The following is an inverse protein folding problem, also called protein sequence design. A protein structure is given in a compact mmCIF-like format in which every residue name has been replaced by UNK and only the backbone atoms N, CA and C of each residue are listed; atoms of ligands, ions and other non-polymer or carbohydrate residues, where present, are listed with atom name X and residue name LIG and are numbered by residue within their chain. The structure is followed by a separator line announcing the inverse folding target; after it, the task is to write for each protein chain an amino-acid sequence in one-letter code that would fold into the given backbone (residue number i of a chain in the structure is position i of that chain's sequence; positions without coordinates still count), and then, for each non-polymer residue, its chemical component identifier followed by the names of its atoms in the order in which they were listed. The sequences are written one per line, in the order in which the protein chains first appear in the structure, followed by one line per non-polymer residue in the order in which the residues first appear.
data_IF_561919802613
#
_entry.id   IF_561919802613
#
_cell.length_a   1.000
_cell.length_b   1.000
_cell.length_c   1.000
_cell.angle_alpha   90.00
_cell.angle_beta   90.00
_cell.angle_gamma   90.00
#
_symmetry.space_group_name_H-M   'P 1'
#
loop_
_entity.id
_entity.type
_entity.pdbx_description
1 polymer ?
#
# COMPACT_ATOMS: atom_id res chain seq x y z
N UNK A 1 10.01 -5.03 -11.75
CA UNK A 1 11.09 -5.71 -11.03
C UNK A 1 10.99 -4.78 -9.83
N UNK A 2 11.24 -5.05 -8.51
CA UNK A 2 11.56 -4.55 -7.44
C UNK A 2 13.06 -5.19 -7.02
N UNK A 3 14.09 -4.03 -6.89
CA UNK A 3 15.55 -5.16 -6.29
C UNK A 3 15.54 -4.90 -4.72
N UNK A 4 15.40 -5.27 -4.07
CA UNK A 4 15.76 -5.67 -2.90
C UNK A 4 17.33 -5.35 -2.52
N UNK A 5 17.56 -4.18 -1.76
CA UNK A 5 19.05 -4.11 -1.44
C UNK A 5 19.44 -5.03 0.22
N UNK A 6 20.29 -5.41 0.28
CA UNK A 6 20.98 -5.99 1.78
C UNK A 6 21.73 -4.68 2.16
N UNK A 7 20.98 -3.45 3.14
CA UNK A 7 21.07 -2.02 3.54
C UNK A 7 20.39 -2.37 5.05
N UNK A 8 21.16 -1.46 5.23
CA UNK A 8 21.32 -0.61 6.69
C UNK A 8 20.39 0.42 6.84
N UNK A 9 19.21 0.21 7.01
CA UNK A 9 17.75 1.79 7.47
C UNK A 9 17.80 2.13 8.53
N UNK A 10 18.17 3.51 8.49
CA UNK A 10 18.02 4.38 9.56
C UNK A 10 17.26 5.42 9.32
N UNK A 11 16.05 5.43 10.75
CA UNK A 11 14.91 4.49 10.75
C UNK A 11 14.54 3.67 10.17
N UNK A 12 14.66 2.02 10.51
CA UNK A 12 14.06 1.39 9.76
C UNK A 12 12.59 1.07 9.18
N UNK A 13 12.03 0.48 8.66
CA UNK A 13 10.67 0.83 7.63
C UNK A 13 9.78 0.70 9.13
N UNK A 14 10.06 -0.13 9.99
CA UNK A 14 8.58 -0.77 11.40
C UNK A 14 9.20 0.82 12.53
N UNK A 15 9.89 1.26 12.52
CA UNK A 15 10.06 2.19 13.27
C UNK A 15 9.95 3.75 12.38
N UNK A 16 9.51 3.97 11.18
CA UNK A 16 9.21 4.98 10.77
C UNK A 16 7.57 4.76 10.96
N UNK A 17 7.13 3.64 10.66
CA UNK A 17 5.72 3.36 10.89
C UNK A 17 5.24 3.41 11.96
N UNK A 18 5.67 3.04 12.71
CA UNK A 18 5.50 2.75 14.45
C UNK A 18 5.31 4.65 15.47
N UNK A 19 6.38 5.46 14.70
CA UNK A 19 6.00 6.76 14.98
C UNK A 19 5.44 7.62 13.92
N UNK A 20 4.94 7.19 13.06
CA UNK A 20 4.06 7.80 12.24
C UNK A 20 2.30 7.75 12.31
N UNK A 21 1.93 6.22 12.39
CA UNK A 21 0.85 5.41 12.19
C UNK A 21 -0.12 6.50 13.74
N UNK A 22 0.37 6.81 14.95
CA UNK A 22 -0.03 7.27 15.87
C UNK A 22 -0.69 9.39 15.45
N UNK A 23 0.04 9.49 14.34
CA UNK A 23 -0.24 11.23 14.01
C UNK A 23 -1.03 11.22 12.50
N UNK A 24 -1.67 9.80 11.95
CA UNK A 24 -2.63 9.86 10.76
C UNK A 24 -3.64 10.11 11.38
N UNK A 25 -4.02 10.97 10.69
CA UNK A 25 -6.14 11.37 10.57
C UNK A 25 -7.00 10.50 11.01
N UNK A 26 -6.74 9.20 10.21
CA UNK A 26 -7.41 7.84 10.96
C UNK A 26 -7.12 7.00 11.17
N UNK A 27 -5.65 6.61 12.03
CA UNK A 27 -5.54 5.53 12.89
C UNK A 27 -6.45 6.17 14.20
N UNK A 28 -7.08 5.14 15.07
CA UNK A 28 -7.63 5.19 15.97
C UNK A 28 -7.14 5.89 17.39
N UNK A 29 -7.69 6.77 17.70
CA UNK A 29 -6.75 8.08 18.35
C UNK A 29 -7.08 6.54 20.25
N UNK A 30 -7.49 5.99 20.79
CA UNK A 30 -7.25 5.02 21.28
C UNK A 30 -5.93 3.87 21.66
N UNK A 31 -5.94 4.02 20.14
CA UNK A 31 -4.26 2.96 19.82
C UNK A 31 -3.05 3.92 20.33
N UNK A 32 -3.19 4.78 20.01
CA UNK A 32 -2.04 6.05 19.60
C UNK A 32 -1.48 6.48 20.92
N UNK A 33 -2.00 6.53 22.52
CA UNK A 33 -1.66 6.44 23.59
C UNK A 33 -0.58 5.29 24.08
N UNK A 34 -0.39 4.33 23.28
CA UNK A 34 0.22 3.13 24.48
C UNK A 34 1.75 2.98 23.84
N UNK A 35 1.71 4.10 22.84
CA UNK A 35 3.38 3.99 21.97
C UNK A 35 3.34 2.52 20.93
N UNK A 36 2.55 2.80 20.10
CA UNK A 36 2.57 1.93 18.83
C UNK A 36 3.95 1.11 18.33
N UNK A 37 3.58 -0.27 18.30
CA UNK A 37 4.75 -0.57 17.90
C UNK A 37 4.05 -1.44 16.42
N UNK A 38 4.66 -1.28 15.85
CA UNK A 38 4.56 -2.19 14.15
C UNK A 38 5.49 -3.18 13.88
N UNK A 39 4.03 -4.25 13.84
CA UNK A 39 5.00 -5.65 13.59
C UNK A 39 4.36 -6.04 12.24
N UNK A 40 5.27 -6.40 11.67
CA UNK A 40 4.84 -6.37 9.88
C UNK A 40 4.43 -8.25 9.46
N UNK A 41 3.82 -8.55 9.03
CA UNK A 41 2.71 -9.12 8.78
C UNK A 41 3.15 -9.87 7.47
N UNK A 42 2.85 -8.70 6.29
CA UNK A 42 3.42 -8.92 4.88
C UNK A 42 3.66 -7.53 4.24
N UNK A 43 4.13 -8.12 2.77
CA UNK A 43 4.28 -6.90 2.04
C UNK A 43 3.92 -6.79 0.65
N UNK A 44 3.39 -6.17 -0.35
CA UNK A 44 3.59 -6.56 -1.24
C UNK A 44 3.85 -5.05 -2.11
N UNK A 45 4.83 -5.05 -3.55
CA UNK A 45 5.30 -3.83 -4.28
C UNK A 45 4.85 -3.73 -5.76
N UNK A 46 4.53 -2.39 -5.80
CA UNK A 46 4.56 -1.76 -6.94
C UNK A 46 5.78 -1.73 -7.72
N UNK A 47 6.04 -1.88 -9.01
CA UNK A 47 6.81 -1.51 -10.54
C UNK A 47 6.86 -0.29 -10.36
N UNK A 48 7.57 0.67 -10.52
CA UNK A 48 7.76 1.87 -11.36
C UNK A 48 8.32 1.98 -12.92
N UNK A 49 7.81 1.90 -13.65
CA UNK A 49 8.30 1.84 -15.07
C UNK A 49 9.64 2.49 -14.96
N UNK A 50 9.85 4.35 -14.46
CA UNK A 50 10.68 4.77 -14.76
C UNK A 50 11.99 4.26 -13.82
N UNK A 51 11.48 3.04 -12.51
CA UNK A 51 12.73 2.86 -11.48
C UNK A 51 13.32 3.97 -10.95
N UNK A 52 12.44 5.28 -10.26
CA UNK A 52 13.00 6.36 -9.70
C UNK A 52 12.02 6.31 -8.37
N UNK A 53 10.95 5.30 -8.20
CA UNK A 53 10.24 5.39 -7.11
C UNK A 53 10.12 4.15 -6.64
N UNK A 54 10.68 3.81 -4.96
CA UNK A 54 10.24 2.36 -4.34
C UNK A 54 9.15 2.73 -4.12
N UNK A 55 7.88 1.83 -4.63
CA UNK A 55 6.83 1.60 -3.65
C UNK A 55 6.98 0.12 -3.08
N UNK A 56 6.06 0.31 -2.07
CA UNK A 56 5.44 -1.33 -0.87
C UNK A 56 5.14 -0.42 -0.24
N UNK A 57 3.99 -1.66 -0.11
CA UNK A 57 2.55 -1.40 0.79
C UNK A 57 2.89 -2.46 2.24
N UNK A 58 2.84 -2.48 3.41
CA UNK A 58 3.11 -3.55 4.10
C UNK A 58 1.39 -3.10 5.07
N UNK A 59 1.48 -4.48 5.51
CA UNK A 59 0.19 -4.79 6.41
C UNK A 59 1.08 -5.55 7.55
N UNK A 60 1.13 -4.64 8.58
CA UNK A 60 1.40 -4.62 9.83
C UNK A 60 -0.01 -4.75 10.78
N UNK A 61 0.34 -5.15 12.20
CA UNK A 61 -0.33 -5.35 12.74
C UNK A 61 0.08 -3.85 14.20
N UNK A 62 -0.92 -3.31 14.74
CA UNK A 62 -0.73 -1.79 15.53
C UNK A 62 -1.49 -2.09 16.08
N UNK A 63 -1.23 -2.92 17.78
CA UNK A 63 -2.25 -2.14 19.21
C UNK A 63 -2.92 -3.78 18.41
N UNK A 64 -4.21 -3.80 18.42
CA UNK A 64 -5.57 -4.49 18.05
C UNK A 64 -5.82 -4.59 16.58
N UNK A 65 -5.31 -3.19 15.73
CA UNK A 65 -5.35 -3.09 14.26
C UNK A 65 -4.67 -4.27 13.50
N UNK A 66 -5.38 -4.30 12.51
CA UNK A 66 -4.21 -4.56 11.25
C UNK A 66 -4.64 -3.82 10.31
N UNK A 67 -3.10 -2.73 9.71
CA UNK A 67 -3.33 -1.51 8.75
C UNK A 67 -2.72 -1.98 7.74
N UNK A 68 -2.97 -1.40 7.00
CA UNK A 68 -2.17 -1.39 5.55
C UNK A 68 -1.39 0.19 5.20
N UNK A 69 -0.50 -0.01 5.30
CA UNK A 69 0.20 1.20 4.98
C UNK A 69 1.59 1.06 3.58
N UNK A 70 0.70 2.00 2.67
CA UNK A 70 1.45 2.06 1.06
C UNK A 70 2.36 3.16 1.43
N UNK A 71 3.99 2.88 1.11
CA UNK A 71 5.12 3.94 1.09
C UNK A 71 5.25 3.72 0.24
N UNK A 72 5.86 4.96 -0.47
CA UNK A 72 6.90 5.67 -1.84
C UNK A 72 7.97 6.05 -0.52
N UNK A 73 9.41 5.75 -1.13
CA UNK A 73 10.83 6.02 -1.36
C UNK A 73 11.31 6.48 -2.35
N UNK A 74 11.71 7.92 -1.91
CA UNK A 74 12.07 8.87 -3.23
C UNK A 74 13.52 9.38 -2.73
N UNK A 75 14.71 9.14 -3.79
CA UNK A 75 15.93 9.85 -4.15
C UNK A 75 15.75 11.59 -3.66
N UNK A 76 14.81 12.53 -3.56
CA UNK A 76 14.71 13.69 -3.09
C UNK A 76 13.24 14.11 -2.41
N UNK A 77 13.03 14.92 -1.90
CA UNK A 77 11.60 15.92 -1.41
C UNK A 77 10.60 16.29 -2.93
N UNK A 78 9.19 15.37 -2.52
CA UNK A 78 8.09 15.56 -3.72
C UNK A 78 7.33 16.81 -3.10
N UNK A 79 7.48 17.66 -3.49
CA UNK A 79 6.86 18.67 -3.93
C UNK A 79 5.64 18.75 -3.71
N UNK A 80 4.99 19.39 -2.99
CA UNK A 80 3.19 19.36 -2.62
C UNK A 80 2.60 18.40 -1.95
N UNK A 81 3.77 17.15 -1.25
CA UNK A 81 3.40 16.28 -0.60
C UNK A 81 3.78 16.12 0.78
N UNK A 82 4.24 17.33 1.10
CA UNK A 82 4.45 17.64 2.68
C UNK A 82 3.60 16.88 3.68
N UNK A 83 2.40 17.39 3.27
CA UNK A 83 1.16 16.71 4.48
C UNK A 83 1.15 15.03 4.26
N UNK A 84 1.78 14.10 3.30
CA UNK A 84 2.11 12.80 3.34
C UNK A 84 3.53 12.33 3.66
N UNK A 85 4.30 13.36 4.04
CA UNK A 85 5.47 12.99 4.33
C UNK A 85 5.46 11.91 5.96
N UNK A 86 6.03 10.71 5.80
CA UNK A 86 6.24 9.57 6.93
C UNK A 86 7.28 10.63 7.67
N UNK A 87 8.27 10.69 6.73
CA UNK A 87 9.94 10.88 7.41
C UNK A 87 11.03 10.96 6.43
N UNK A 88 12.40 10.35 6.99
CA UNK A 88 13.40 10.22 6.07
C UNK A 88 13.81 9.58 6.30
N UNK A 89 14.68 8.62 5.65
CA UNK A 89 15.83 7.30 6.20
C UNK A 89 16.64 7.08 5.55
N UNK A 90 18.01 6.88 6.29
CA UNK A 90 19.14 6.67 5.43
C UNK A 90 19.60 5.36 5.09
N UNK A 91 19.39 5.00 3.87
CA UNK A 91 19.98 3.76 3.13
C UNK A 91 20.81 3.49 2.87
N UNK A 92 22.26 2.32 3.44
CA UNK A 92 23.40 2.48 3.23
C UNK A 92 24.01 1.97 1.57
N UNK A 93 22.98 1.81 0.94
CA UNK A 93 23.34 1.48 -0.79
C UNK A 93 22.86 2.80 -1.38
N UNK A 94 21.69 3.32 -1.41
CA UNK A 94 20.82 4.21 -2.11
C UNK A 94 21.14 5.44 -1.38
N UNK A 95 21.78 5.75 -0.49
CA UNK A 95 21.52 7.04 0.55
C UNK A 95 20.32 7.58 1.10
N UNK A 96 20.32 8.93 1.51
CA UNK A 96 19.00 9.61 2.05
C UNK A 96 17.97 8.88 0.89
N UNK A 97 17.17 8.55 1.88
CA UNK A 97 15.28 8.63 1.22
C UNK A 97 14.28 9.25 1.80
N UNK A 98 13.57 10.18 0.75
CA UNK A 98 12.66 10.54 1.76
C UNK A 98 11.06 9.84 1.37
N UNK A 99 10.69 9.23 2.60
CA UNK A 99 9.31 8.43 2.89
C UNK A 99 8.07 8.71 2.96
N UNK A 100 6.66 8.92 1.90
CA UNK A 100 6.09 9.59 1.97
C UNK A 100 5.12 8.29 2.14
N UNK A 101 3.83 8.92 2.89
CA UNK A 101 2.21 8.01 2.58
C UNK A 101 1.88 7.74 1.16
N UNK A 102 2.02 6.80 0.57
CA UNK A 102 1.95 6.66 -0.89
C UNK A 102 0.52 7.23 -1.65
N UNK A 103 -0.50 6.96 -0.56
CA UNK A 103 -1.71 8.04 -0.91
C UNK A 103 -1.58 9.29 -1.66
N UNK A 104 -0.41 9.85 -0.98
CA UNK A 104 -0.29 11.32 -1.43
C UNK A 104 1.06 11.34 -2.79
N UNK A 105 1.33 10.12 -3.39
CA UNK A 105 2.37 9.90 -4.20
C UNK A 105 1.77 10.03 -5.57
N UNK A 106 1.64 10.39 -6.59
CA UNK A 106 0.99 10.20 -8.02
C UNK A 106 1.58 8.87 -8.38
N UNK A 107 2.32 8.62 -8.54
CA UNK A 107 3.19 7.36 -8.89
C UNK A 107 2.69 6.24 -8.39
N UNK A 108 2.62 5.99 -7.17
CA UNK A 108 1.88 5.14 -6.55
C UNK A 108 0.16 5.06 -6.67
N UNK A 109 -0.03 6.28 -7.38
CA UNK A 109 -1.89 6.22 -7.30
C UNK A 109 -1.95 5.61 -8.84
N UNK A 110 -0.79 5.89 -9.44
CA UNK A 110 -1.30 5.61 -11.30
C UNK A 110 -0.95 3.60 -11.00
N UNK A 111 -0.34 3.54 -9.90
CA UNK A 111 0.56 1.87 -9.90
C UNK A 111 -0.81 0.97 -9.69
N UNK A 112 -1.56 1.56 -8.23
CA UNK A 112 -2.61 1.55 -7.41
C UNK A 112 -4.00 0.82 -8.55
N UNK A 113 -4.24 2.13 -9.47
CA UNK A 113 -5.22 2.14 -10.39
C UNK A 113 -5.06 0.99 -11.57
N UNK A 114 -3.71 0.66 -11.71
CA UNK A 114 -3.17 0.16 -12.84
C UNK A 114 -3.42 -1.50 -11.85
N UNK A 115 -3.24 -1.84 -10.75
CA UNK A 115 -3.62 -3.37 -10.30
C UNK A 115 -4.77 -3.40 -9.70
N UNK A 116 -6.06 -1.82 -9.45
CA UNK A 116 -7.34 -2.33 -8.73
C UNK A 116 -8.52 -2.62 -10.62
N UNK A 117 -7.54 -2.03 -11.78
CA UNK A 117 -8.74 -1.37 -12.84
C UNK A 117 -8.55 -2.62 -13.90
N UNK A 118 -6.99 -2.58 -14.27
CA UNK A 118 -6.03 -3.61 -15.51
C UNK A 118 -5.54 -4.70 -14.90
N UNK A 119 -5.73 -4.76 -13.54
CA UNK A 119 -5.20 -6.22 -12.81
C UNK A 119 -3.83 -6.41 -13.00
N UNK A 120 -3.06 -5.35 -13.03
CA UNK A 120 -1.27 -5.18 -13.42
C UNK A 120 -1.28 -6.34 -11.67
N UNK A 121 -0.40 -7.41 -12.01
CA UNK A 121 -0.05 -7.72 -10.66
C UNK A 121 1.19 -7.15 -9.76
N UNK A 122 1.47 -7.77 -8.60
CA UNK A 122 2.70 -6.84 -8.43
C UNK A 122 3.70 -7.33 -8.69
N UNK A 123 4.92 -6.46 -8.43
CA UNK A 123 6.19 -6.61 -8.79
C UNK A 123 6.97 -7.67 -8.25
N UNK A 124 7.61 -8.99 -9.11
CA UNK A 124 8.79 -9.50 -8.59
C UNK A 124 9.86 -9.30 -7.98
N UNK A 125 10.03 -9.71 -6.75
CA UNK A 125 11.19 -9.70 -5.82
C UNK A 125 12.59 -9.83 -6.32
N UNK A 126 13.61 -9.06 -5.86
CA UNK A 126 14.59 -9.51 -6.20
C UNK A 126 15.67 -9.28 -5.61
N UNK A 127 16.93 -9.76 -4.99
CA UNK A 127 18.42 -9.96 -4.35
C UNK A 127 19.12 -9.46 -5.32
N UNK A 128 20.39 -9.13 -5.75
CA UNK A 128 21.34 -8.44 -5.97
C UNK A 128 22.59 -8.87 -5.34
N UNK A 129 23.55 -9.96 -5.39
CA UNK A 129 25.21 -9.58 -4.69
C UNK A 129 25.93 -10.60 -5.19
N UNK A 130 27.09 -9.93 -5.48
CA UNK A 130 27.69 -10.43 -6.49
C UNK A 130 28.03 -10.46 -7.72
N UNK A 131 26.62 -9.89 -8.55
CA UNK A 131 26.69 -9.97 -9.85
C UNK A 131 25.63 -10.64 -10.06
N UNK A 132 24.73 -11.15 -9.28
CA UNK A 132 23.87 -13.08 -8.99
C UNK A 132 22.83 -12.21 -8.83
N UNK A 133 21.71 -12.30 -9.58
CA UNK A 133 20.24 -12.50 -9.12
C UNK A 133 19.58 -13.47 -8.59
N UNK A 134 18.93 -13.54 -7.74
CA UNK A 134 18.15 -14.40 -7.47
C UNK A 134 16.92 -13.40 -6.83
N UNK A 135 15.61 -14.72 -7.61
CA UNK A 135 14.09 -14.35 -7.30
C UNK A 135 13.76 -14.56 -5.69
N UNK A 136 13.48 -13.42 -5.11
CA UNK A 136 12.59 -13.89 -3.57
C UNK A 136 10.88 -13.87 -3.40
N UNK A 137 10.76 -14.95 -2.31
CA UNK A 137 9.26 -15.30 -2.90
C UNK A 137 8.68 -13.97 -1.97
N UNK A 138 7.39 -14.23 -2.48
CA UNK A 138 6.01 -12.85 -1.97
C UNK A 138 5.93 -13.50 -0.43
N UNK A 139 5.69 -12.65 0.01
CA UNK A 139 5.23 -12.44 1.45
C UNK A 139 3.30 -12.62 1.14
N UNK A 140 2.95 -12.38 0.45
CA UNK A 140 1.31 -12.34 -0.06
C UNK A 140 1.25 -12.80 -1.26
N UNK A 141 -0.05 -12.56 -1.22
CA UNK A 141 -0.71 -13.02 -3.11
C UNK A 141 -1.59 -11.53 -3.59
N UNK A 142 -1.64 -11.33 -4.46
CA UNK A 142 -2.46 -10.41 -4.97
C UNK A 142 -3.86 -10.52 -5.79
N UNK A 143 -5.06 -10.38 -5.88
CA UNK A 143 -6.05 -10.86 -6.86
C UNK A 143 -6.94 -9.65 -6.96
N UNK A 144 -7.26 -9.86 -8.35
CA UNK A 144 -8.34 -7.91 -8.33
C UNK A 144 -9.63 -8.87 -9.07
N UNK A 145 -10.92 -8.47 -8.89
CA UNK A 145 -12.18 -9.04 -9.19
C UNK A 145 -12.13 -8.25 -10.42
N UNK A 146 -11.44 -7.76 -11.04
CA UNK A 146 -11.80 -7.36 -12.64
C UNK A 146 -12.63 -6.19 -12.46
N UNK A 147 -13.09 -5.66 -13.78
CA UNK A 147 -14.06 -5.21 -14.23
C UNK A 147 -15.37 -5.87 -14.00
N UNK A 148 -16.66 -5.45 -13.48
CA UNK A 148 -18.28 -6.14 -13.19
C UNK A 148 -18.54 -6.17 -14.63
N UNK A 149 -18.85 -7.27 -15.05
CA UNK A 149 -19.99 -7.25 -16.55
C UNK A 149 -20.91 -5.76 -16.98
N UNK A 150 -20.85 -6.20 -18.14
CA UNK A 150 -21.79 -4.50 -18.56
C UNK A 150 -23.24 -4.36 -18.10
N UNK A 151 -23.74 -5.25 -17.68
CA UNK A 151 -24.93 -5.36 -16.59
C UNK A 151 -25.33 -4.72 -15.45
N UNK A 152 -23.90 -4.88 -14.77
CA UNK A 152 -23.70 -4.28 -13.33
C UNK A 152 -23.32 -3.01 -13.40
N UNK A 153 -22.70 -2.67 -14.21
CA UNK A 153 -22.48 -1.24 -14.47
C UNK A 153 -23.56 0.16 -14.57
N UNK A 154 -24.92 -0.58 -15.31
CA UNK A 154 -26.15 0.49 -15.13
C UNK A 154 -26.60 1.55 -13.94
N UNK A 155 -26.35 0.12 -12.92
CA UNK A 155 -26.56 0.94 -11.60
C UNK A 155 -25.26 1.50 -10.76
N UNK A 156 -24.66 2.66 -10.76
CA UNK A 156 -23.74 3.21 -9.86
C UNK A 156 -23.80 2.73 -8.62
N UNK A 157 -23.05 1.45 -7.89
CA UNK A 157 -23.31 1.07 -6.66
C UNK A 157 -23.51 2.32 -5.69
N UNK A 158 -24.30 2.18 -4.68
CA UNK A 158 -24.56 3.13 -3.73
C UNK A 158 -23.05 3.81 -2.98
N UNK A 159 -22.81 4.58 -3.08
CA UNK A 159 -21.24 5.15 -2.93
C UNK A 159 -20.45 4.70 -1.71
N UNK A 160 -19.50 3.79 -2.00
CA UNK A 160 -18.75 3.62 -1.03
C UNK A 160 -19.79 2.57 0.16
N UNK A 161 -18.99 1.09 0.54
CA UNK A 161 -19.73 0.11 1.08
C UNK A 161 -19.40 1.32 2.73
N UNK A 162 -20.37 1.13 3.20
CA UNK A 162 -20.22 1.58 4.44
C UNK A 162 -19.52 0.62 5.78
N UNK A 163 -18.74 1.47 6.63
CA UNK A 163 -18.17 1.47 7.16
C UNK A 163 -16.37 0.92 7.42
N UNK A 164 -16.15 1.13 6.21
CA UNK A 164 -14.61 0.86 6.02
C UNK A 164 -13.67 2.31 6.37
N UNK A 165 -12.89 2.26 6.98
CA UNK A 165 -11.30 3.53 7.00
C UNK A 165 -10.52 3.28 5.85
N UNK A 166 -10.95 4.43 5.07
CA UNK A 166 -10.03 4.16 3.66
C UNK A 166 -9.63 5.61 3.36
N UNK A 167 -8.73 5.70 2.61
CA UNK A 167 -8.12 6.42 2.05
C UNK A 167 -8.46 6.97 0.88
N UNK A 168 -9.03 7.91 0.05
CA UNK A 168 -9.70 8.03 -1.30
C UNK A 168 -8.74 8.69 -1.77
N UNK A 169 -8.55 8.46 -2.99
CA UNK A 169 -7.33 8.65 -4.60
C UNK A 169 -8.18 9.15 -5.14
N UNK A 170 -7.69 9.95 -6.36
CA UNK A 170 -8.15 10.17 -7.79
C UNK A 170 -7.28 10.20 -9.11
N UNK A 171 -8.01 9.66 -10.14
CA UNK A 171 -7.00 8.96 -10.80
C UNK A 171 -8.07 9.34 -12.54
N UNK A 172 -8.22 10.34 -13.06
CA UNK A 172 -8.85 10.61 -14.20
C UNK A 172 -10.29 10.36 -13.67
N UNK A 173 -11.18 10.06 -14.35
CA UNK A 173 -12.37 9.74 -14.18
C UNK A 173 -12.85 8.35 -13.09
N UNK A 174 -11.47 8.07 -12.13
CA UNK A 174 -11.95 6.94 -10.81
C UNK A 174 -11.59 7.62 -9.92
N UNK A 175 -12.72 7.19 -8.73
CA UNK A 175 -12.35 7.53 -7.31
C UNK A 175 -11.68 6.03 -7.10
N UNK A 176 -10.65 6.60 -5.96
CA UNK A 176 -9.87 4.54 -5.75
C UNK A 176 -9.98 4.95 -4.09
N UNK A 177 -10.44 3.76 -3.44
CA UNK A 177 -10.48 3.74 -1.79
C UNK A 177 -9.39 2.66 -1.85
N UNK A 178 -8.32 3.19 -1.19
CA UNK A 178 -7.25 2.14 -0.47
C UNK A 178 -8.09 2.12 1.14
N UNK A 179 -8.21 0.48 1.26
CA UNK A 179 -8.74 0.46 3.03
C UNK A 179 -7.25 0.90 3.87
N UNK A 180 -7.55 1.37 4.68
CA UNK A 180 -6.26 1.63 5.94
C UNK A 180 -6.39 0.27 7.06
N UNK A 181 -7.73 0.04 7.67
CA UNK A 181 -8.09 -0.68 8.95
C UNK A 181 -8.16 -2.16 7.71
N UNK A 182 -8.19 -3.25 7.51
CA UNK A 182 -8.25 -4.13 7.41
C UNK A 182 -9.29 -5.15 8.14
N UNK A 183 -10.12 -5.91 7.44
CA UNK A 183 -11.03 -6.58 7.71
C UNK A 183 -10.65 -7.96 7.97
N UNK A 184 -10.78 -8.62 8.51
CA UNK A 184 -9.83 -9.94 8.31
C UNK A 184 -10.80 -10.96 8.21
N UNK A 185 -12.19 -10.74 8.64
CA UNK A 185 -13.60 -11.60 8.34
C UNK A 185 -13.89 -11.78 7.53
N UNK A 186 -13.08 -11.58 6.22
CA UNK A 186 -13.60 -11.76 4.39
C UNK A 186 -14.69 -11.03 3.92
N UNK A 187 -15.09 -9.82 4.95
CA UNK A 187 -15.70 -8.92 4.04
C UNK A 187 -15.15 -8.68 2.73
N UNK A 188 -16.28 -8.81 1.66
CA UNK A 188 -16.27 -8.08 0.45
C UNK A 188 -16.14 -6.52 -0.07
N UNK A 189 -15.66 -6.23 -1.29
CA UNK A 189 -16.15 -4.85 -2.04
C UNK A 189 -16.38 -4.74 -3.32
N UNK A 190 -16.72 -4.40 -3.57
CA UNK A 190 -17.72 -4.11 -5.19
C UNK A 190 -16.61 -4.33 -6.34
N UNK A 191 -17.00 -5.08 -7.20
CA UNK A 191 -15.82 -4.72 -8.34
C UNK A 191 -15.45 -3.32 -9.05
N UNK A 192 -14.07 -2.96 -9.74
CA UNK A 192 -13.16 -3.59 -9.43
C UNK A 192 -12.59 -3.45 -8.22
N UNK A 193 -12.11 -4.79 -7.35
CA UNK A 193 -11.45 -4.58 -6.34
C UNK A 193 -9.78 -5.62 -5.97
N UNK A 194 -9.63 -5.06 -5.14
CA UNK A 194 -7.97 -5.31 -5.23
C UNK A 194 -7.77 -6.04 -3.41
N UNK A 195 -7.91 -7.63 -3.54
CA UNK A 195 -7.95 -8.18 -2.29
C UNK A 195 -6.61 -9.22 -2.19
N UNK A 196 -5.78 -9.27 -1.05
CA UNK A 196 -4.94 -10.13 -0.53
C UNK A 196 -4.75 -11.07 0.42
N UNK A 197 -3.96 -11.99 -0.07
CA UNK A 197 -3.71 -13.32 1.11
C UNK A 197 -2.22 -13.53 1.71
N UNK A 198 -1.93 -13.59 2.87
CA UNK A 198 -0.80 -13.83 3.41
C UNK A 198 -0.39 -14.65 4.20
N UNK A 199 0.14 -15.26 4.57
CA UNK A 199 0.80 -16.49 5.56
C UNK A 199 -0.30 -15.87 7.08
N UNK A 200 -0.58 -16.98 7.73
CA UNK A 200 -1.64 -16.99 8.78
C UNK A 200 -3.15 -16.23 8.77
N UNK A 201 -3.56 -15.61 6.91
CA UNK A 201 -4.69 -14.91 6.89
C UNK A 201 -5.62 -16.18 6.11
N UNK A 202 -6.39 -16.48 6.27
CA UNK A 202 -7.14 -17.48 6.04
C UNK A 202 -8.12 -16.97 4.74
N UNK A 203 -8.97 -15.81 5.10
CA UNK A 203 -10.07 -15.39 3.93
C UNK A 203 -9.18 -13.88 3.48
N UNK A 204 -9.46 -13.48 1.89
CA UNK A 204 -8.77 -12.46 1.73
C UNK A 204 -9.48 -11.49 2.12
N UNK A 205 -8.40 -10.39 2.31
CA UNK A 205 -8.53 -9.30 3.03
C UNK A 205 -8.95 -8.32 1.64
N UNK A 206 -9.73 -7.22 2.13
CA UNK A 206 -9.94 -5.97 0.84
C UNK A 206 -8.50 -5.62 1.23
N UNK A 207 -7.98 -4.86 -0.03
CA UNK A 207 -7.12 -4.09 0.11
C UNK A 207 -7.83 -2.10 -0.60
N UNK A 208 -8.84 -2.73 -1.36
CA UNK A 208 -9.46 -1.39 -1.98
C UNK A 208 -9.70 -1.70 -3.55
N UNK A 209 -10.59 -0.29 -3.45
CA UNK A 209 -11.65 -0.87 -5.09
C UNK A 209 -11.25 0.61 -5.71
N UNK A 210 -12.16 0.39 -6.70
CA UNK A 210 -12.65 1.90 -7.74
C UNK A 210 -13.58 2.04 -7.94
N UNK A 211 -14.52 2.95 -7.90
CA UNK A 211 -15.19 3.67 -9.09
C UNK A 211 -15.63 4.61 -10.24
N UNK A 212 -16.04 4.64 -10.84
CA UNK A 212 -15.83 5.43 -12.02
C UNK A 212 -16.69 6.74 -11.47
N UNK A 213 -16.30 8.06 -11.35
CA UNK A 213 -16.88 9.13 -11.04
C UNK A 213 -17.79 9.45 -12.54
N UNK A 214 -18.81 9.45 -12.33
CA UNK A 214 -20.22 10.04 -13.51
C UNK A 214 -20.12 11.14 -13.63
#
# INVERSE_FOLDING_TARGET
MAIIYQADLHPTKMELISGWLPTAPWFPPEEAGSGIQAEPLAAYRFDDPKGEVGMETHIVRAGTQTVQVPLTYRPGPLQGAEAFLVGTMEHSVLGRRWVYDACGDPVYVDAFAAAVIDGVGQASLYTEENGVRRELPQTMTLETSGMPDGEELVEAPEREPAGWTVTRMQKEHWELSLVRLLDLGGRAAPPPSLVGVWDGQREPAVLGWAFPLG
#
